data_IF_462909712265
#
_entry.id   IF_462909712265
#
_cell.length_a   1.000
_cell.length_b   1.000
_cell.length_c   1.000
_cell.angle_alpha   90.00
_cell.angle_beta   90.00
_cell.angle_gamma   90.00
#
_symmetry.space_group_name_H-M   'P 1'
#
loop_
_entity.id
_entity.type
_entity.pdbx_description
1 polymer ?
#
# COMPACT_ATOMS: atom_id res chain seq x y z
N UNK A 1 17.39 -13.21 -23.67
CA UNK A 1 17.54 -11.91 -23.93
C UNK A 1 16.06 -11.19 -23.56
N UNK A 2 15.21 -10.91 -25.03
CA UNK A 2 14.11 -10.24 -24.48
C UNK A 2 13.21 -10.11 -23.90
N UNK A 3 13.19 -11.28 -22.69
CA UNK A 3 12.03 -10.96 -21.87
C UNK A 3 12.72 -9.80 -20.78
N UNK A 4 13.73 -9.79 -20.45
CA UNK A 4 14.42 -9.89 -19.06
C UNK A 4 14.58 -7.74 -19.43
N UNK A 5 14.85 -7.58 -21.24
CA UNK A 5 15.03 -6.24 -21.61
C UNK A 5 13.66 -5.72 -21.84
N UNK A 6 12.34 -6.04 -21.89
CA UNK A 6 10.89 -5.97 -21.97
C UNK A 6 10.63 -5.69 -20.09
N UNK A 7 10.75 -7.04 -19.34
CA UNK A 7 10.80 -6.72 -17.84
C UNK A 7 11.85 -5.46 -17.42
N UNK A 8 12.45 -4.93 -17.93
CA UNK A 8 13.21 -4.02 -17.46
C UNK A 8 12.87 -2.25 -17.94
N UNK A 9 11.96 -2.68 -19.73
CA UNK A 9 11.35 -1.17 -19.89
C UNK A 9 9.94 -1.32 -19.09
N UNK A 10 9.50 -1.96 -19.05
CA UNK A 10 8.22 -2.08 -17.91
C UNK A 10 8.68 -1.53 -16.59
N UNK A 11 9.83 -1.78 -16.01
CA UNK A 11 10.05 -1.36 -14.77
C UNK A 11 10.52 0.17 -14.71
N UNK A 12 10.76 0.66 -15.74
CA UNK A 12 11.67 2.20 -16.24
C UNK A 12 10.93 3.02 -16.13
N UNK A 13 9.50 2.05 -17.09
CA UNK A 13 8.04 3.12 -17.07
C UNK A 13 7.51 3.27 -16.46
N UNK A 14 7.70 2.26 -15.21
CA UNK A 14 6.73 2.44 -13.54
C UNK A 14 7.73 3.46 -12.91
N UNK A 15 8.74 3.62 -12.57
CA UNK A 15 9.30 4.49 -12.15
C UNK A 15 9.41 5.79 -12.39
N UNK A 16 9.63 5.92 -13.78
CA UNK A 16 9.20 7.94 -14.16
C UNK A 16 7.54 8.24 -14.09
N UNK A 17 6.51 7.22 -14.26
CA UNK A 17 5.41 7.75 -13.83
C UNK A 17 5.40 7.87 -12.25
N UNK A 18 6.44 7.29 -11.68
CA UNK A 18 6.13 7.62 -10.04
C UNK A 18 6.51 9.07 -9.99
N UNK A 19 7.60 9.44 -10.78
CA UNK A 19 7.98 10.98 -9.90
C UNK A 19 6.89 12.16 -10.46
N UNK A 20 6.23 11.85 -11.65
CA UNK A 20 5.63 13.20 -11.92
C UNK A 20 4.00 13.26 -11.67
N UNK A 21 3.99 12.33 -10.44
CA UNK A 21 2.35 12.27 -9.78
C UNK A 21 2.22 13.00 -8.52
N UNK A 22 3.33 13.25 -7.79
CA UNK A 22 3.31 14.04 -6.77
C UNK A 22 3.25 15.38 -6.40
N UNK A 23 2.67 15.59 -8.18
CA UNK A 23 1.91 17.29 -7.85
C UNK A 23 0.51 17.78 -8.06
N UNK A 24 -0.54 16.76 -7.85
CA UNK A 24 -1.90 16.53 -7.93
C UNK A 24 -2.92 15.94 -7.10
N UNK A 25 -2.96 16.26 -5.69
CA UNK A 25 -3.99 15.32 -5.13
C UNK A 25 -5.03 16.02 -4.36
N UNK A 26 -5.78 17.26 -5.21
CA UNK A 26 -7.29 17.46 -4.47
C UNK A 26 -8.11 16.51 -4.76
N UNK A 27 -8.88 16.37 -3.90
CA UNK A 27 -10.11 16.28 -3.23
C UNK A 27 -10.66 15.09 -3.73
N UNK A 28 -11.50 14.35 -2.32
CA UNK A 28 -13.08 13.64 -2.21
C UNK A 28 -13.96 13.20 -3.46
N UNK A 29 -13.63 12.30 -3.07
CA UNK A 29 -14.31 11.23 -3.85
C UNK A 29 -14.39 10.94 -5.52
N UNK A 30 -13.48 9.88 -6.03
CA UNK A 30 -13.94 9.48 -7.02
C UNK A 30 -13.36 10.07 -8.30
N UNK A 31 -12.02 10.69 -8.76
CA UNK A 31 -12.00 11.07 -9.90
C UNK A 31 -9.88 10.81 -10.40
N UNK A 32 -9.40 10.31 -11.24
CA UNK A 32 -7.86 10.14 -11.59
C UNK A 32 -7.48 8.96 -11.87
N UNK A 33 -7.52 8.60 -13.19
CA UNK A 33 -7.04 7.67 -14.00
C UNK A 33 -6.59 6.84 -13.84
N UNK A 34 -7.41 5.57 -14.30
CA UNK A 34 -7.37 3.86 -14.51
C UNK A 34 -5.95 3.09 -14.79
N UNK A 35 -5.45 2.88 -13.86
CA UNK A 35 -4.38 1.61 -13.72
C UNK A 35 -4.72 1.26 -12.50
N UNK A 36 -5.21 0.11 -12.36
CA UNK A 36 -5.99 -0.42 -11.34
C UNK A 36 -4.59 -1.29 -10.56
N UNK A 37 -3.77 -0.57 -9.72
CA UNK A 37 -2.73 -1.20 -8.67
C UNK A 37 -1.16 -0.22 -8.74
N UNK A 38 -1.20 0.58 -9.36
CA UNK A 38 0.06 1.69 -8.92
C UNK A 38 -0.53 2.99 -8.15
N UNK A 39 -1.36 2.42 -6.65
CA UNK A 39 -1.60 3.21 -6.05
C UNK A 39 -0.09 3.33 -5.00
N UNK A 40 0.10 4.51 -5.16
CA UNK A 40 0.82 4.64 -3.23
C UNK A 40 0.57 4.42 -2.24
N UNK A 41 0.98 4.18 -0.98
CA UNK A 41 0.34 4.05 0.24
C UNK A 41 -0.98 4.85 0.06
N UNK A 42 -2.26 4.23 0.80
CA UNK A 42 -3.33 5.09 0.67
C UNK A 42 -3.21 6.08 1.84
N UNK A 43 -4.05 7.00 1.79
CA UNK A 43 -4.01 8.59 3.02
C UNK A 43 -3.93 7.86 4.42
N UNK A 44 -2.77 8.81 5.33
CA UNK A 44 -2.70 8.40 6.63
C UNK A 44 -3.98 8.21 7.52
N UNK A 45 -4.69 7.44 7.99
CA UNK A 45 -5.84 7.71 8.72
C UNK A 45 -5.77 8.67 9.95
N UNK A 46 -6.17 10.11 10.27
CA UNK A 46 -6.07 11.12 10.87
C UNK A 46 -6.54 10.42 12.75
N UNK A 47 -7.05 9.72 12.63
CA UNK A 47 -7.02 8.94 14.10
C UNK A 47 -7.36 7.39 13.88
N UNK A 48 -6.64 6.34 14.67
CA UNK A 48 -6.36 5.01 14.70
C UNK A 48 -6.33 4.81 16.55
N UNK A 49 -7.55 4.43 17.07
CA UNK A 49 -7.52 4.56 18.36
C UNK A 49 -7.73 2.74 18.11
N UNK A 50 -6.91 1.81 19.66
CA UNK A 50 -7.45 1.02 19.75
C UNK A 50 -6.93 -0.43 18.88
N UNK A 51 -6.15 -0.04 17.85
CA UNK A 51 -5.46 -1.38 16.66
C UNK A 51 -3.63 -1.17 16.77
N UNK A 52 -3.21 -0.73 18.15
CA UNK A 52 -1.41 -1.13 18.56
C UNK A 52 -0.99 -2.40 18.22
N UNK A 53 -1.71 -3.10 18.97
CA UNK A 53 -1.97 -4.68 19.12
C UNK A 53 -1.94 -5.60 17.95
N UNK A 54 -3.40 -5.10 17.22
CA UNK A 54 -3.23 -5.53 15.80
C UNK A 54 -2.21 -5.60 14.79
N UNK A 55 -1.76 -4.34 15.22
CA UNK A 55 -0.63 -3.25 13.75
C UNK A 55 0.87 -4.61 14.47
N UNK A 56 0.74 -4.65 15.65
CA UNK A 56 2.33 -5.11 16.16
C UNK A 56 2.14 -6.46 15.34
N UNK A 57 1.52 -7.32 16.04
CA UNK A 57 0.84 -8.59 15.56
C UNK A 57 1.08 -8.82 14.11
N UNK A 58 0.10 -8.33 13.29
CA UNK A 58 0.76 -8.33 11.99
C UNK A 58 2.19 -7.32 11.09
N UNK A 59 2.80 -7.09 12.08
CA UNK A 59 4.43 -6.56 11.63
C UNK A 59 5.04 -7.96 11.41
N UNK A 60 4.82 -8.61 13.21
CA UNK A 60 5.62 -9.47 13.74
C UNK A 60 5.23 -11.06 12.54
N UNK A 61 4.18 -11.17 12.19
CA UNK A 61 3.55 -12.21 11.29
C UNK A 61 4.27 -11.82 9.28
N UNK A 62 3.98 -10.90 9.33
CA UNK A 62 4.93 -10.11 7.91
C UNK A 62 6.15 -10.50 8.13
N UNK A 63 7.26 -9.77 8.71
CA UNK A 63 8.52 -9.71 8.78
C UNK A 63 9.11 -11.50 9.50
N UNK A 64 8.35 -12.03 9.80
CA UNK A 64 8.50 -13.44 10.34
C UNK A 64 8.67 -14.18 9.33
N UNK A 65 7.59 -14.39 8.69
CA UNK A 65 6.91 -15.97 7.50
C UNK A 65 7.40 -15.49 6.57
N UNK A 66 8.32 -14.04 6.14
CA UNK A 66 8.94 -14.19 4.88
C UNK A 66 7.65 -14.01 3.36
N UNK A 67 6.48 -14.07 3.79
CA UNK A 67 5.45 -14.30 3.19
C UNK A 67 5.21 -13.02 2.20
N UNK A 68 5.16 -12.95 1.05
CA UNK A 68 4.63 -12.05 0.15
C UNK A 68 3.68 -11.62 -0.09
N UNK A 69 2.75 -12.00 0.81
CA UNK A 69 1.10 -11.57 0.50
C UNK A 69 0.41 -12.26 1.63
N UNK A 70 -0.09 -11.39 2.55
CA UNK A 70 -0.77 -11.31 3.94
C UNK A 70 -2.24 -10.88 3.53
N UNK A 71 -2.86 -11.95 4.50
CA UNK A 71 -4.49 -11.91 3.90
C UNK A 71 -5.47 -10.96 5.27
N UNK A 72 -5.88 -9.99 5.61
CA UNK A 72 -6.75 -9.43 6.36
C UNK A 72 -8.16 -10.07 5.82
N UNK A 73 -8.84 -10.72 7.59
CA UNK A 73 -10.31 -11.53 7.37
C UNK A 73 -11.51 -10.25 8.40
N UNK A 74 -12.37 -10.60 8.97
CA UNK A 74 -13.26 -10.16 9.71
C UNK A 74 -14.68 -9.19 8.85
N UNK A 75 -15.49 -8.58 10.21
CA UNK A 75 -16.96 -8.96 9.87
C UNK A 75 -16.69 -7.20 9.43
N UNK A 76 -17.88 -7.13 8.46
CA UNK A 76 -18.42 -5.92 7.98
C UNK A 76 -18.19 -4.57 9.08
N UNK A 77 -16.86 -3.48 8.88
CA UNK A 77 -17.27 -2.30 9.88
C UNK A 77 -15.94 -2.83 11.15
N UNK A 78 -15.07 -3.84 10.88
CA UNK A 78 -14.39 -4.16 12.01
C UNK A 78 -12.55 -3.19 12.17
N UNK A 79 -12.62 -2.55 11.30
CA UNK A 79 -11.25 -1.17 10.72
C UNK A 79 -10.19 -2.47 10.05
N UNK A 80 -10.52 -3.55 8.81
CA UNK A 80 -9.61 -4.21 8.39
C UNK A 80 -8.64 -3.49 7.26
N UNK A 81 -9.60 -2.26 6.41
CA UNK A 81 -8.94 -1.41 5.89
C UNK A 81 -8.08 -0.47 6.20
N UNK A 82 -8.81 -0.21 7.92
CA UNK A 82 -7.94 1.15 8.58
C UNK A 82 -6.63 0.50 9.44
N UNK A 83 -6.75 -0.46 9.47
CA UNK A 83 -5.33 -1.49 9.62
C UNK A 83 -4.19 -1.84 8.16
N UNK A 84 -4.71 -1.94 7.33
CA UNK A 84 -4.05 -2.23 6.24
C UNK A 84 -2.96 -0.46 6.33
N UNK A 85 -4.21 0.12 6.35
CA UNK A 85 -3.71 1.67 5.75
C UNK A 85 -2.87 2.19 6.58
N UNK A 86 -3.07 1.96 8.23
CA UNK A 86 -2.02 1.96 9.45
C UNK A 86 -0.69 1.48 9.38
N UNK A 87 -1.02 0.25 8.61
CA UNK A 87 0.38 -0.74 8.53
C UNK A 87 1.14 0.52 6.56
N UNK A 88 0.92 0.57 6.25
CA UNK A 88 1.71 1.15 4.91
C UNK A 88 2.57 2.60 5.25
N UNK A 89 1.87 3.11 6.61
CA UNK A 89 2.21 4.12 6.72
C UNK A 89 3.69 4.13 8.25
N UNK A 90 3.77 2.71 8.55
CA UNK A 90 4.56 2.37 9.28
C UNK A 90 6.14 2.29 9.40
N UNK A 91 7.03 3.04 9.52
CA UNK A 91 8.60 3.74 9.60
C UNK A 91 9.27 1.90 9.59
N UNK A 92 8.61 1.48 9.92
CA UNK A 92 9.30 -0.22 10.12
C UNK A 92 9.70 -0.80 9.41
N UNK A 93 8.04 -0.60 7.82
CA UNK A 93 7.41 -1.22 7.03
C UNK A 93 7.83 -0.55 6.00
N UNK A 94 8.64 -0.79 4.91
CA UNK A 94 9.29 0.10 3.61
C UNK A 94 8.95 -0.61 2.15
#
# INVERSE_FOLDING_TARGET
MDVLIKVNEILEFIMTMRKENLVGAQIWGLSGNQIWGLWGAPEEPVCVVGMNEPLNNLKIELIKDGVSVHVLTGFGGSGKSTLAKKLCWDSQIK
#
